data_IF_602240769665
#
_entry.id   IF_602240769665
#
_cell.length_a   1.000
_cell.length_b   1.000
_cell.length_c   1.000
_cell.angle_alpha   90.00
_cell.angle_beta   90.00
_cell.angle_gamma   90.00
#
_symmetry.space_group_name_H-M   'P 1'
#
loop_
_entity.id
_entity.type
_entity.pdbx_description
1 polymer ?
#
# COMPACT_ATOMS: atom_id res chain seq x y z
N UNK A 1 -13.53 -26.27 -21.25
CA UNK A 1 -12.63 -26.65 -19.84
C UNK A 1 -11.29 -25.81 -19.82
N UNK A 2 -11.63 -24.54 -20.33
CA UNK A 2 -10.07 -23.83 -20.22
C UNK A 2 -10.60 -22.55 -20.27
N UNK A 3 -11.71 -21.80 -19.62
CA UNK A 3 -11.76 -20.61 -19.69
C UNK A 3 -12.28 -19.99 -18.30
N UNK A 4 -12.56 -21.01 -17.41
CA UNK A 4 -12.54 -20.83 -16.29
C UNK A 4 -11.60 -20.39 -15.19
N UNK A 5 -10.36 -20.90 -15.62
CA UNK A 5 -9.07 -20.48 -14.71
C UNK A 5 -8.47 -19.41 -14.93
N UNK A 6 -8.89 -18.56 -15.94
CA UNK A 6 -8.58 -17.18 -16.13
C UNK A 6 -9.58 -15.80 -15.20
N UNK A 7 -11.06 -16.41 -15.13
CA UNK A 7 -12.05 -16.23 -14.35
C UNK A 7 -11.77 -16.31 -13.36
N UNK A 8 -10.92 -17.00 -12.51
CA UNK A 8 -10.49 -17.64 -11.17
C UNK A 8 -9.92 -16.52 -11.03
N UNK A 9 -8.47 -16.61 -11.49
CA UNK A 9 -7.33 -15.66 -10.93
C UNK A 9 -7.99 -14.22 -10.87
N UNK A 10 -8.72 -13.54 -11.67
CA UNK A 10 -9.34 -12.24 -11.50
C UNK A 10 -10.50 -11.95 -10.46
N UNK A 11 -10.63 -13.09 -10.19
CA UNK A 11 -11.58 -13.16 -8.91
C UNK A 11 -10.61 -13.27 -7.55
N UNK A 12 -9.39 -13.89 -7.16
CA UNK A 12 -9.10 -13.85 -6.07
C UNK A 12 -7.76 -12.72 -6.33
N UNK A 13 -7.91 -12.03 -7.19
CA UNK A 13 -7.25 -10.53 -7.52
C UNK A 13 -8.23 -9.64 -6.69
N UNK A 14 -9.29 -9.90 -6.43
CA UNK A 14 -10.21 -8.99 -5.62
C UNK A 14 -9.99 -9.08 -3.97
N UNK A 15 -9.55 -10.47 -3.86
CA UNK A 15 -9.67 -10.39 -2.27
C UNK A 15 -7.71 -10.49 -1.83
N UNK A 16 -7.34 -10.42 -2.60
CA UNK A 16 -5.56 -9.91 -1.91
C UNK A 16 -5.25 -8.97 -1.78
N UNK A 17 -5.02 -8.94 -0.20
CA UNK A 17 -4.93 -7.41 0.78
C UNK A 17 -3.00 -7.73 0.89
N UNK A 18 -2.71 -6.42 0.64
CA UNK A 18 -1.41 -6.97 1.06
C UNK A 18 -1.00 -5.22 2.39
N UNK A 19 0.04 -6.02 3.23
CA UNK A 19 0.57 -5.07 4.00
C UNK A 19 2.08 -5.39 3.19
N UNK A 20 2.08 -3.95 4.00
CA UNK A 20 3.86 -3.78 3.52
C UNK A 20 4.95 -3.16 5.27
N UNK A 21 5.59 -4.10 5.14
CA UNK A 21 6.46 -3.84 6.35
C UNK A 21 7.86 -2.85 6.14
N UNK A 22 7.95 -1.11 6.34
CA UNK A 22 9.12 -0.47 5.65
C UNK A 22 8.80 0.16 4.63
N UNK A 23 8.09 1.41 4.50
CA UNK A 23 8.28 2.97 3.28
C UNK A 23 9.68 3.00 3.18
N UNK A 24 10.46 2.43 2.81
CA UNK A 24 11.90 2.46 2.11
C UNK A 24 11.68 2.69 0.70
N UNK A 25 13.24 2.09 0.22
CA UNK A 25 12.84 2.09 -1.65
C UNK A 25 12.04 1.10 -1.87
N UNK A 26 12.27 -0.45 -1.74
CA UNK A 26 11.50 -1.37 -1.84
C UNK A 26 9.65 -1.20 -1.37
N UNK A 27 10.02 -0.68 -0.34
CA UNK A 27 8.17 -0.28 0.53
C UNK A 27 7.33 0.24 -1.19
N UNK A 28 7.91 1.39 -1.32
CA UNK A 28 7.48 2.52 -2.43
C UNK A 28 7.15 2.30 -3.28
N UNK A 29 8.34 1.21 -3.79
CA UNK A 29 8.29 0.70 -5.81
C UNK A 29 7.38 -0.69 -5.41
N UNK A 30 6.93 -1.49 -4.30
CA UNK A 30 5.93 -2.52 -4.06
C UNK A 30 4.81 -1.36 -4.06
N UNK A 31 4.82 -0.83 -3.78
CA UNK A 31 3.13 0.14 -3.24
C UNK A 31 2.68 0.48 -4.68
N UNK A 32 3.62 0.89 -5.43
CA UNK A 32 3.29 1.43 -6.56
C UNK A 32 2.89 0.67 -7.60
N UNK A 33 3.54 -0.32 -7.78
CA UNK A 33 3.67 -1.66 -8.68
C UNK A 33 1.91 -2.25 -8.00
N UNK A 34 2.03 -2.43 -7.17
CA UNK A 34 0.03 -2.75 -6.42
C UNK A 34 -0.62 -1.89 -6.99
N UNK A 35 -0.64 -0.77 -6.71
CA UNK A 35 -1.38 0.43 -7.54
C UNK A 35 -2.32 0.32 -8.74
N UNK A 36 -0.76 0.15 -9.78
CA UNK A 36 -1.31 -0.09 -11.20
C UNK A 36 -1.53 -1.47 -11.57
N UNK A 37 -1.55 -2.82 -10.47
CA UNK A 37 -2.06 -3.88 -10.62
C UNK A 37 -3.61 -4.08 -10.21
N UNK A 38 -4.07 -2.74 -9.50
CA UNK A 38 -5.59 -2.98 -8.76
C UNK A 38 -5.08 -3.59 -7.44
N UNK A 39 -4.14 -3.92 -7.45
CA UNK A 39 -3.84 -5.32 -5.68
C UNK A 39 -4.57 -4.03 -4.68
N UNK A 40 -4.67 -4.35 -3.48
CA UNK A 40 -5.63 -3.67 -2.56
C UNK A 40 -4.18 -3.53 -1.09
N UNK A 41 -3.57 -2.64 -0.78
CA UNK A 41 -2.65 -2.11 -0.08
C UNK A 41 -3.36 -1.47 1.25
N UNK A 42 -3.58 -2.80 2.04
CA UNK A 42 -4.26 -2.28 3.79
C UNK A 42 -3.66 -1.43 4.43
N UNK A 43 -2.22 -2.18 4.56
CA UNK A 43 -1.32 -1.74 5.72
C UNK A 43 0.17 -1.15 5.40
N UNK A 44 0.68 0.03 5.67
CA UNK A 44 2.03 0.03 5.97
C UNK A 44 2.17 0.30 7.52
N UNK A 45 3.49 -0.50 7.94
CA UNK A 45 3.77 -0.63 8.79
C UNK A 45 5.49 0.37 8.47
N UNK A 46 5.77 1.24 9.57
CA UNK A 46 7.66 1.86 9.30
C UNK A 46 7.52 2.58 11.02
N UNK A 47 8.29 2.43 11.48
CA UNK A 47 8.47 3.11 12.59
C UNK A 47 9.26 4.34 12.86
N UNK A 48 9.68 4.65 11.61
CA UNK A 48 11.10 5.61 11.74
C UNK A 48 10.46 6.74 10.69
N UNK A 49 9.22 6.76 9.78
CA UNK A 49 8.82 7.37 9.01
C UNK A 49 7.25 7.78 9.13
N UNK A 50 7.05 8.90 9.39
CA UNK A 50 6.33 9.85 10.04
C UNK A 50 5.04 9.95 8.45
N UNK A 51 3.59 9.87 8.49
CA UNK A 51 3.10 10.12 8.05
C UNK A 51 3.14 11.19 6.61
N UNK A 52 3.02 12.20 7.32
CA UNK A 52 3.33 13.30 5.98
C UNK A 52 4.64 13.08 5.66
N UNK A 53 5.90 12.57 6.15
CA UNK A 53 7.22 12.41 5.39
C UNK A 53 6.59 10.93 4.44
N UNK A 54 6.06 10.41 4.59
CA UNK A 54 5.36 8.79 3.54
C UNK A 54 5.11 9.71 2.21
N UNK A 55 4.14 10.48 2.86
CA UNK A 55 3.31 11.11 1.34
C UNK A 55 4.61 12.17 0.51
N UNK A 56 5.26 12.74 1.07
CA UNK A 56 6.36 13.66 0.49
C UNK A 56 7.14 12.43 -0.35
N UNK A 57 7.86 11.31 0.29
CA UNK A 57 8.88 10.69 -0.19
C UNK A 57 8.22 9.59 -1.27
N UNK A 58 6.54 9.73 -1.34
CA UNK A 58 5.85 8.71 -2.21
C UNK A 58 5.67 10.00 -3.78
N UNK A 59 5.18 10.86 -3.11
CA UNK A 59 5.08 12.42 -4.27
C UNK A 59 6.38 12.14 -4.85
N UNK A 60 7.11 12.48 -4.18
CA UNK A 60 8.51 12.74 -4.91
C UNK A 60 10.05 12.07 -4.88
N UNK A 61 9.90 10.92 -5.87
CA UNK A 61 10.89 9.90 -6.44
C UNK A 61 11.96 10.64 -6.89
N UNK A 62 13.41 10.36 -6.89
CA UNK A 62 14.50 10.85 -7.16
C UNK A 62 14.84 10.02 -8.64
N UNK A 63 15.08 8.55 -8.48
CA UNK A 63 14.82 7.61 -9.43
C UNK A 63 13.49 7.31 -10.31
N UNK A 64 12.21 7.38 -10.03
CA UNK A 64 11.34 7.32 -11.02
C UNK A 64 10.58 8.53 -10.55
N UNK A 65 11.05 9.49 -10.36
CA UNK A 65 10.11 11.12 -10.62
C UNK A 65 8.96 10.96 -9.98
N UNK A 66 8.25 12.29 -9.79
CA UNK A 66 7.08 12.54 -9.34
C UNK A 66 5.77 11.54 -9.73
N UNK A 67 5.79 10.97 -8.58
CA UNK A 67 4.34 10.33 -8.55
C UNK A 67 2.82 11.29 -9.31
N UNK A 68 2.30 10.86 -10.33
CA UNK A 68 1.55 11.49 -11.44
C UNK A 68 0.09 11.40 -10.97
N UNK A 69 -0.24 10.32 -9.50
CA UNK A 69 -1.36 11.01 -8.99
C UNK A 69 -1.88 11.46 -7.73
N UNK A 70 -3.08 11.52 -7.19
CA UNK A 70 -3.07 11.97 -5.62
C UNK A 70 -2.75 11.31 -4.28
N UNK A 71 -1.64 12.23 -3.77
CA UNK A 71 -1.27 11.57 -2.87
C UNK A 71 -0.82 12.43 -1.47
N UNK A 72 -2.39 12.29 -0.56
CA UNK A 72 -2.79 12.86 0.97
C UNK A 72 -2.40 12.22 2.14
N UNK A 73 -2.96 12.58 3.02
CA UNK A 73 -2.95 12.20 4.29
C UNK A 73 -4.29 12.43 4.91
N UNK A 74 -5.24 11.59 5.75
CA UNK A 74 -6.28 11.94 6.44
C UNK A 74 -6.34 10.84 7.56
N UNK A 75 -6.30 12.01 8.62
CA UNK A 75 -7.01 10.96 9.98
C UNK A 75 -5.65 9.79 10.02
N UNK A 76 -4.61 10.11 10.01
CA UNK A 76 -3.21 9.07 10.18
C UNK A 76 -3.80 7.84 9.32
N UNK A 77 -4.20 8.05 7.99
CA UNK A 77 -4.28 7.15 6.93
C UNK A 77 -3.81 7.78 5.71
N UNK A 78 -2.34 7.06 5.23
CA UNK A 78 -2.19 7.41 3.87
C UNK A 78 -3.01 7.48 2.56
N UNK A 79 -3.37 8.38 1.90
CA UNK A 79 -4.31 8.15 0.62
C UNK A 79 -3.75 8.17 -0.65
N UNK A 80 -3.85 7.65 -1.66
CA UNK A 80 -3.41 7.06 -2.50
C UNK A 80 -4.39 7.22 -3.65
N UNK A 81 -4.64 7.88 -4.47
CA UNK A 81 -5.94 7.87 -5.84
C UNK A 81 -6.65 7.12 -4.90
N UNK A 82 -7.44 7.75 -4.27
CA UNK A 82 -8.59 7.42 -3.78
C UNK A 82 -8.47 5.73 -2.27
N UNK A 83 -7.01 5.54 -2.40
CA UNK A 83 -7.20 4.08 -1.78
C UNK A 83 -6.76 4.71 -0.37
N UNK A 84 -7.44 4.34 0.31
CA UNK A 84 -6.59 4.36 2.08
C UNK A 84 -6.05 2.85 2.67
N UNK A 85 -4.79 3.78 3.29
CA UNK A 85 -3.89 2.87 3.79
C UNK A 85 -3.72 2.94 5.03
N UNK A 86 -3.70 1.98 5.90
CA UNK A 86 -3.52 2.31 7.26
C UNK A 86 -2.35 2.43 7.59
N UNK A 87 -1.28 3.17 8.45
CA UNK A 87 -0.08 3.28 8.46
C UNK A 87 0.08 2.86 10.36
N UNK A 88 1.28 2.11 10.29
CA UNK A 88 1.17 1.83 12.06
C UNK A 88 2.65 2.09 11.84
N UNK A 89 3.36 2.31 13.04
CA UNK A 89 4.83 2.89 13.53
C UNK A 89 5.39 2.09 14.49
N UNK A 90 4.89 0.65 14.22
CA UNK A 90 5.26 -0.70 15.43
C UNK A 90 6.85 -0.87 15.07
N UNK A 91 7.83 -0.85 15.95
CA UNK A 91 9.62 -1.55 16.07
C UNK A 91 9.30 -2.87 16.55
N UNK A 92 8.37 -3.81 16.47
CA UNK A 92 8.37 -5.23 16.55
C UNK A 92 7.28 -5.84 15.90
N UNK A 93 7.67 -6.62 14.53
CA UNK A 93 6.83 -7.44 13.96
C UNK A 93 6.06 -8.59 14.63
N UNK A 94 6.16 -9.08 15.83
CA UNK A 94 5.41 -9.34 16.42
C UNK A 94 3.93 -8.70 17.09
N UNK A 95 3.52 -7.78 16.87
CA UNK A 95 2.40 -6.56 17.34
C UNK A 95 1.53 -6.33 16.16
N UNK A 96 2.14 -6.37 15.00
CA UNK A 96 1.19 -6.28 13.78
C UNK A 96 -0.23 -6.91 14.34
N UNK A 97 -1.61 -6.44 14.50
CA UNK A 97 -2.34 -6.86 14.20
C UNK A 97 -2.94 -6.83 13.02
N UNK A 98 -3.49 -7.95 12.23
CA UNK A 98 -3.27 -8.13 10.70
C UNK A 98 -4.95 -6.73 10.50
N UNK A 99 -4.21 -6.37 9.55
CA UNK A 99 -5.40 -4.97 9.19
C UNK A 99 -6.44 -5.77 8.46
N UNK A 100 -7.68 -6.11 9.28
CA UNK A 100 -8.58 -6.79 8.84
C UNK A 100 -9.35 -5.53 7.53
N UNK A 101 -9.57 -5.95 6.55
CA UNK A 101 -10.47 -5.52 5.54
C UNK A 101 -11.78 -4.84 5.96
N UNK A 102 -11.96 -3.69 7.09
CA UNK A 102 -13.55 -3.54 6.39
C UNK A 102 -14.32 -3.35 5.83
N UNK A 103 -15.13 -4.18 5.87
CA UNK A 103 -16.38 -4.47 4.97
C UNK A 103 -17.12 -3.70 4.45
#
# INVERSE_FOLDING_TARGET
MAVDSISQAAAAMSDLCVGINGFGRIGRLVLRACLQKGIKVVAVNDPFIDLEYMVYMFKYDSTHGRYKGEVSHEGGKLIVDDHKISVFQCPGASSLQEATPTG
#
